data_IF_777505624307
#
_entry.id   IF_777505624307
#
_cell.length_a   1.000
_cell.length_b   1.000
_cell.length_c   1.000
_cell.angle_alpha   90.00
_cell.angle_beta   90.00
_cell.angle_gamma   90.00
#
_symmetry.space_group_name_H-M   'P 1'
#
loop_
_entity.id
_entity.type
_entity.pdbx_description
1 polymer ?
#
# COMPACT_ATOMS: atom_id res chain seq x y z
N UNK A 1 -11.30 59.10 28.23
CA UNK A 1 -11.60 57.87 28.36
C UNK A 1 -10.15 57.20 27.90
N UNK A 2 -9.86 56.47 28.98
CA UNK A 2 -8.21 55.78 28.88
C UNK A 2 -8.31 54.49 28.36
N UNK A 3 -7.36 53.93 27.52
CA UNK A 3 -7.18 52.57 27.07
C UNK A 3 -6.77 51.66 28.14
N UNK A 4 -7.27 50.61 28.87
CA UNK A 4 -6.93 48.95 29.81
C UNK A 4 -5.55 48.39 28.61
N UNK A 5 -4.43 48.80 29.43
CA UNK A 5 -3.17 48.11 29.14
C UNK A 5 -3.53 46.26 29.46
N UNK A 6 -3.33 45.45 28.80
CA UNK A 6 -2.87 44.05 29.35
C UNK A 6 -1.35 43.64 29.15
N UNK A 7 -0.96 43.65 30.73
CA UNK A 7 0.33 43.44 31.20
C UNK A 7 0.90 41.61 30.52
N UNK A 8 1.51 41.36 29.93
CA UNK A 8 2.01 40.19 29.66
C UNK A 8 3.23 39.72 30.33
N UNK A 9 2.19 38.63 31.49
CA UNK A 9 3.85 38.15 31.97
C UNK A 9 4.57 37.03 31.91
N UNK A 10 5.92 37.48 31.30
CA UNK A 10 6.85 36.28 30.94
C UNK A 10 7.57 35.46 31.93
N UNK A 11 7.14 34.41 32.07
CA UNK A 11 8.15 33.67 33.18
C UNK A 11 9.36 33.48 32.71
N UNK A 12 10.63 34.14 32.94
CA UNK A 12 11.80 34.13 32.56
C UNK A 12 12.10 32.66 34.10
N UNK A 13 12.49 31.91 33.45
CA UNK A 13 13.45 30.92 34.02
C UNK A 13 14.73 31.17 34.79
N UNK A 14 14.67 31.42 35.78
CA UNK A 14 16.16 31.95 35.97
C UNK A 14 17.09 30.35 36.39
N UNK A 15 17.95 30.04 36.38
CA UNK A 15 19.45 28.77 36.18
C UNK A 15 19.89 29.29 37.02
N UNK A 16 19.96 28.95 38.32
CA UNK A 16 20.56 29.06 39.47
C UNK A 16 22.07 28.27 39.55
N UNK A 17 23.20 29.00 38.82
CA UNK A 17 24.51 28.56 38.83
C UNK A 17 25.37 28.16 40.35
N UNK A 18 25.38 26.72 40.92
CA UNK A 18 26.47 26.56 42.32
C UNK A 18 27.40 26.30 41.57
N UNK A 19 28.36 27.23 42.12
CA UNK A 19 30.00 26.41 41.54
C UNK A 19 30.67 26.00 43.32
N UNK A 20 30.96 24.90 42.85
CA UNK A 20 31.98 23.94 43.85
C UNK A 20 33.32 23.64 43.33
N UNK A 21 34.08 24.25 43.18
CA UNK A 21 35.33 23.25 42.84
C UNK A 21 35.74 22.36 41.59
N UNK A 22 35.97 23.24 40.75
CA UNK A 22 36.33 22.83 39.57
C UNK A 22 35.98 21.63 38.82
N UNK A 23 34.59 21.24 38.72
CA UNK A 23 33.95 20.73 37.81
C UNK A 23 32.85 21.57 37.88
N UNK A 24 32.63 22.21 36.27
CA UNK A 24 31.31 22.60 35.39
C UNK A 24 30.39 21.60 35.75
N UNK A 25 29.11 21.37 36.39
CA UNK A 25 28.41 19.97 36.57
C UNK A 25 27.17 21.36 35.48
N UNK A 26 26.86 21.11 34.67
CA UNK A 26 25.45 21.05 34.37
C UNK A 26 24.09 20.63 34.82
N UNK A 27 23.91 20.90 35.44
CA UNK A 27 22.44 20.36 35.86
C UNK A 27 21.38 20.88 34.81
N UNK A 28 20.94 19.64 34.44
CA UNK A 28 19.68 19.37 33.72
C UNK A 28 18.65 19.00 34.19
N UNK A 29 17.53 19.99 34.44
CA UNK A 29 16.29 19.60 35.07
C UNK A 29 15.68 18.35 34.64
N UNK A 30 15.44 17.27 34.82
CA UNK A 30 14.71 16.05 34.86
C UNK A 30 13.55 16.83 34.12
N UNK A 31 13.31 16.10 32.81
CA UNK A 31 12.43 16.50 32.12
C UNK A 31 11.18 15.68 32.95
N UNK A 32 9.99 16.33 33.08
CA UNK A 32 8.83 15.70 34.08
C UNK A 32 8.36 14.43 33.48
N UNK A 33 8.26 13.55 33.40
CA UNK A 33 8.16 12.48 32.74
C UNK A 33 6.38 12.66 32.75
N UNK A 34 5.62 13.11 31.94
CA UNK A 34 4.00 13.06 32.65
C UNK A 34 3.69 10.92 32.14
N UNK A 35 2.97 11.40 32.72
CA UNK A 35 2.12 9.25 32.96
C UNK A 35 2.55 9.29 32.21
N UNK A 36 2.64 7.60 31.33
CA UNK A 36 2.67 7.39 30.41
C UNK A 36 1.57 6.91 29.94
N UNK A 37 1.50 7.38 28.74
CA UNK A 37 -0.08 7.53 28.19
C UNK A 37 -0.36 5.93 27.67
N UNK A 38 -1.49 5.57 27.75
CA UNK A 38 -2.66 3.99 27.07
C UNK A 38 -2.48 3.98 25.61
N UNK A 39 -2.16 3.48 25.38
CA UNK A 39 -2.37 2.81 23.66
C UNK A 39 -3.54 2.13 23.75
N UNK A 40 -4.58 2.54 22.95
CA UNK A 40 -5.74 1.76 22.48
C UNK A 40 -5.36 0.79 21.21
N UNK A 41 -6.25 -0.36 21.92
CA UNK A 41 -6.17 -1.28 20.29
C UNK A 41 -6.92 -0.65 18.94
N UNK A 42 -6.33 -0.45 17.84
CA UNK A 42 -7.57 0.18 16.54
C UNK A 42 -8.02 -1.40 16.26
N UNK A 43 -9.57 -1.43 16.12
CA UNK A 43 -9.60 -2.65 15.67
C UNK A 43 -9.50 -2.68 14.25
N UNK A 44 -8.69 -3.90 13.97
CA UNK A 44 -8.78 -4.43 12.41
C UNK A 44 -10.27 -5.00 12.00
N UNK A 45 -11.01 -4.32 10.59
CA UNK A 45 -11.99 -4.04 10.37
C UNK A 45 -11.56 -5.77 9.76
N UNK A 46 -12.55 -6.62 10.24
CA UNK A 46 -11.81 -8.56 9.43
C UNK A 46 -11.40 -8.45 8.77
N UNK A 47 -10.58 -9.67 9.25
CA UNK A 47 -10.02 -10.50 8.43
C UNK A 47 -11.29 -11.07 7.36
N UNK A 48 -10.90 -11.03 6.12
CA UNK A 48 -11.06 -12.12 4.89
C UNK A 48 -11.87 -13.11 5.79
N UNK A 49 -13.77 -13.54 5.99
CA UNK A 49 -14.51 -14.05 5.77
C UNK A 49 -14.16 -14.94 4.45
N UNK A 50 -13.42 -15.57 4.58
CA UNK A 50 -13.73 -17.18 3.49
C UNK A 50 -14.96 -17.35 3.71
N UNK A 51 -15.60 -16.87 2.56
CA UNK A 51 -16.44 -17.44 2.24
C UNK A 51 -16.68 -18.89 1.96
N UNK A 52 -17.12 -19.81 3.20
CA UNK A 52 -17.08 -21.17 3.38
C UNK A 52 -19.08 -21.01 3.01
N UNK A 53 -19.45 -21.63 1.94
CA UNK A 53 -21.20 -21.98 2.46
C UNK A 53 -21.15 -23.05 3.57
N UNK A 54 -21.68 -22.90 4.55
CA UNK A 54 -22.09 -23.70 5.37
C UNK A 54 -20.99 -24.05 6.89
N UNK A 55 -20.47 -22.51 7.12
CA UNK A 55 -19.69 -22.80 8.50
C UNK A 55 -20.21 -22.23 9.69
N UNK A 56 -20.40 -23.07 11.03
CA UNK A 56 -21.17 -22.69 12.26
C UNK A 56 -20.41 -21.73 12.65
N UNK A 57 -21.33 -20.81 13.33
CA UNK A 57 -20.92 -19.55 14.03
C UNK A 57 -20.25 -20.05 15.37
N UNK A 58 -19.12 -20.05 15.26
CA UNK A 58 -18.36 -20.33 16.62
C UNK A 58 -17.73 -19.07 17.21
N UNK A 59 -18.10 -18.66 18.68
CA UNK A 59 -18.00 -18.11 19.82
C UNK A 59 -17.09 -16.40 19.50
N UNK A 60 -17.83 -15.47 19.72
CA UNK A 60 -17.59 -14.13 19.75
C UNK A 60 -16.03 -14.01 20.26
N UNK A 61 -15.18 -14.44 19.12
CA UNK A 61 -13.64 -14.00 19.57
C UNK A 61 -13.94 -12.69 19.02
N UNK A 62 -13.34 -11.43 20.31
CA UNK A 62 -13.29 -9.93 19.80
C UNK A 62 -12.47 -9.65 18.79
N UNK A 63 -12.94 -9.15 17.85
CA UNK A 63 -12.06 -8.30 16.46
C UNK A 63 -10.38 -8.14 16.63
N UNK A 64 -9.07 -8.90 15.60
CA UNK A 64 -8.22 -8.19 16.06
C UNK A 64 -7.80 -6.89 16.13
N UNK A 65 -6.44 -6.33 17.10
CA UNK A 65 -6.58 -5.14 16.85
C UNK A 65 -5.14 -4.68 16.83
N UNK A 66 -5.01 -3.43 16.23
CA UNK A 66 -3.28 -3.16 15.76
C UNK A 66 -3.15 -1.52 17.00
N UNK A 67 -2.09 -1.87 18.10
CA UNK A 67 -1.55 -1.02 18.57
C UNK A 67 -0.25 -0.44 18.05
N UNK A 68 -0.66 0.78 17.80
CA UNK A 68 0.29 1.70 16.87
C UNK A 68 1.30 2.52 18.01
N UNK A 69 2.33 2.18 17.84
CA UNK A 69 3.58 2.86 18.52
C UNK A 69 4.20 3.54 17.44
N UNK A 70 4.40 5.20 17.65
CA UNK A 70 4.79 6.21 16.35
C UNK A 70 6.09 6.86 17.11
N UNK A 71 7.14 7.33 16.41
CA UNK A 71 8.20 8.43 16.76
C UNK A 71 7.61 9.53 17.15
N UNK A 72 8.23 10.00 18.44
CA UNK A 72 8.03 11.17 19.08
C UNK A 72 6.88 11.05 19.79
N UNK A 73 6.25 10.26 20.13
CA UNK A 73 4.84 9.62 20.71
C UNK A 73 5.91 9.40 22.32
N UNK A 74 5.28 9.69 23.70
CA UNK A 74 6.13 9.58 25.41
C UNK A 74 6.32 8.21 25.34
N UNK A 75 6.39 7.76 26.62
CA UNK A 75 6.12 6.63 26.96
C UNK A 75 4.84 6.26 26.98
N UNK A 76 4.49 4.71 26.87
CA UNK A 76 3.17 4.15 26.47
C UNK A 76 2.97 2.69 26.87
N UNK A 77 1.90 2.82 27.43
CA UNK A 77 1.21 1.41 28.10
C UNK A 77 0.33 0.79 27.19
N UNK A 78 0.56 -0.35 26.52
CA UNK A 78 -0.85 -1.02 25.71
C UNK A 78 -1.20 -2.86 27.08
N UNK A 79 -2.52 -2.69 27.13
CA UNK A 79 -3.36 -3.18 27.78
C UNK A 79 -4.14 -4.10 26.83
N UNK A 80 -3.90 -5.57 27.48
CA UNK A 80 -4.79 -6.29 26.41
C UNK A 80 -3.85 -6.69 25.59
N UNK A 81 -2.89 -6.56 24.93
CA UNK A 81 -2.87 -7.51 23.81
C UNK A 81 -2.70 -8.79 23.67
N UNK A 82 -3.47 -9.57 23.02
CA UNK A 82 -3.04 -11.31 22.70
C UNK A 82 -2.78 -11.01 21.11
N UNK A 83 -1.65 -12.08 21.53
CA UNK A 83 -1.16 -12.40 20.04
C UNK A 83 -1.80 -14.16 19.45
N UNK A 84 -2.98 -14.63 20.46
CA UNK A 84 -3.55 -15.90 19.49
C UNK A 84 -4.70 -15.24 19.30
N UNK A 85 -5.10 -13.80 19.74
CA UNK A 85 -6.53 -13.48 18.95
C UNK A 85 -6.01 -12.24 17.56
N UNK A 86 -4.94 -12.38 17.02
CA UNK A 86 -4.41 -11.99 16.18
C UNK A 86 -3.78 -10.38 16.11
N UNK A 87 -3.64 -10.32 17.34
CA UNK A 87 -3.67 -8.60 17.84
C UNK A 87 -1.56 -7.98 17.08
N UNK A 88 -1.55 -6.51 16.84
CA UNK A 88 -0.31 -6.84 15.53
C UNK A 88 0.45 -5.26 16.73
N UNK A 89 1.52 -5.43 16.68
CA UNK A 89 2.21 -4.37 17.45
C UNK A 89 2.74 -3.95 16.34
N UNK A 90 2.34 -2.24 15.88
CA UNK A 90 2.65 -1.33 14.52
C UNK A 90 3.65 -0.52 15.21
N UNK A 91 5.10 -0.67 14.34
CA UNK A 91 6.25 0.40 15.23
C UNK A 91 6.50 1.53 14.12
N UNK A 92 6.13 2.52 14.11
CA UNK A 92 6.76 3.41 13.03
C UNK A 92 7.47 4.35 13.37
N UNK A 93 8.59 5.08 12.23
CA UNK A 93 9.96 6.11 12.42
C UNK A 93 10.48 5.83 13.15
N UNK A 94 11.32 4.65 13.65
CA UNK A 94 12.49 4.07 14.17
C UNK A 94 13.04 3.09 13.22
N UNK A 95 13.24 2.79 11.78
CA UNK A 95 14.05 2.07 11.04
C UNK A 95 14.36 0.89 11.88
N UNK A 96 13.00 0.00 12.14
CA UNK A 96 12.79 -1.39 12.76
C UNK A 96 12.45 -1.99 11.80
N UNK A 97 13.61 -2.71 11.25
CA UNK A 97 12.75 -3.12 9.79
C UNK A 97 12.65 -5.03 9.92
N UNK A 98 13.08 -5.47 11.03
CA UNK A 98 13.20 -6.68 11.07
C UNK A 98 13.07 -7.20 12.86
N UNK A 99 12.13 -8.11 12.58
CA UNK A 99 11.64 -8.90 14.05
C UNK A 99 12.78 -8.70 15.32
N UNK A 100 13.75 -9.31 14.89
CA UNK A 100 15.39 -9.68 15.93
C UNK A 100 15.22 -8.18 16.27
N UNK A 101 15.50 -7.03 15.39
CA UNK A 101 15.98 -6.12 16.02
C UNK A 101 15.15 -5.56 17.34
N UNK A 102 13.79 -5.76 16.79
CA UNK A 102 12.68 -5.43 18.29
C UNK A 102 12.68 -6.29 18.54
N UNK A 103 12.97 -7.59 18.95
CA UNK A 103 13.42 -8.58 20.47
C UNK A 103 14.20 -8.06 20.69
N UNK A 104 15.25 -7.97 19.97
CA UNK A 104 16.77 -7.48 20.87
C UNK A 104 16.24 -6.34 22.10
N UNK A 105 15.62 -5.30 21.26
CA UNK A 105 14.85 -3.74 22.77
C UNK A 105 14.33 -4.43 23.36
N UNK A 106 13.50 -5.98 23.39
CA UNK A 106 12.25 -6.10 24.44
C UNK A 106 13.67 -6.62 25.67
N UNK A 107 12.35 -6.53 26.93
CA UNK A 107 12.70 -7.40 28.06
C UNK A 107 11.93 -7.70 29.03
N UNK A 108 11.93 -8.78 29.65
CA UNK A 108 10.66 -8.78 30.65
C UNK A 108 11.20 -7.86 31.74
N UNK A 109 9.96 -7.73 32.48
CA UNK A 109 9.72 -7.01 33.52
C UNK A 109 8.50 -7.46 34.56
N UNK A 110 9.23 -8.73 34.84
CA UNK A 110 8.08 -9.07 35.96
C UNK A 110 7.19 -10.18 34.96
N UNK A 111 5.61 -9.92 35.34
CA UNK A 111 4.97 -10.45 33.84
C UNK A 111 4.66 -9.49 32.70
N UNK A 112 5.27 -8.29 32.62
CA UNK A 112 5.30 -7.66 31.51
C UNK A 112 6.46 -7.54 30.40
N UNK A 113 6.50 -7.00 29.47
CA UNK A 113 7.18 -6.80 28.15
C UNK A 113 7.82 -5.37 28.02
N UNK A 114 8.49 -4.90 28.18
CA UNK A 114 9.16 -3.34 28.10
C UNK A 114 9.60 -3.43 27.14
N UNK A 115 9.85 -2.79 26.19
CA UNK A 115 10.19 -2.36 24.73
C UNK A 115 10.88 -0.90 24.92
N UNK A 116 12.30 -0.76 24.67
CA UNK A 116 13.35 0.56 24.86
C UNK A 116 13.37 0.53 23.25
N UNK A 117 12.51 1.57 22.67
CA UNK A 117 12.55 2.08 21.23
C UNK A 117 14.20 2.96 21.37
N UNK A 118 14.72 2.98 20.21
CA UNK A 118 16.18 3.80 19.89
C UNK A 118 15.55 5.11 20.15
N UNK A 119 16.40 6.10 21.06
CA UNK A 119 16.07 7.33 20.70
C UNK A 119 14.86 7.87 21.75
N UNK A 120 13.99 6.88 22.28
CA UNK A 120 12.74 7.25 22.35
C UNK A 120 12.25 6.79 23.32
N UNK A 121 10.82 6.68 23.42
CA UNK A 121 10.58 6.37 24.80
C UNK A 121 10.12 4.55 24.95
N UNK A 122 9.85 4.12 26.32
CA UNK A 122 9.75 3.26 26.87
C UNK A 122 7.78 2.67 26.95
N UNK A 123 8.09 0.94 25.60
CA UNK A 123 6.12 0.87 25.74
C UNK A 123 5.99 -0.41 26.41
N UNK A 124 5.34 -0.48 27.71
CA UNK A 124 5.00 -1.73 28.47
C UNK A 124 4.34 -2.50 27.99
N UNK A 125 3.84 -3.18 27.48
CA UNK A 125 2.88 -4.34 27.23
C UNK A 125 2.32 -5.20 28.23
N UNK A 126 1.19 -4.89 29.15
CA UNK A 126 0.89 -5.43 30.62
C UNK A 126 0.44 -7.15 30.23
N UNK A 127 1.07 -7.61 31.33
CA UNK A 127 1.05 -9.18 31.17
C UNK A 127 1.21 -10.27 29.93
N UNK A 128 1.90 -9.88 29.35
CA UNK A 128 2.45 -10.18 27.83
C UNK A 128 3.99 -10.23 28.39
N UNK A 129 4.59 -11.74 27.87
CA UNK A 129 6.03 -11.89 27.62
C UNK A 129 6.44 -11.79 26.75
N UNK A 130 7.87 -11.85 26.57
CA UNK A 130 8.23 -11.57 25.40
C UNK A 130 8.36 -12.66 24.14
N UNK A 131 8.55 -13.73 24.74
CA UNK A 131 8.37 -14.95 23.74
C UNK A 131 6.76 -14.68 23.06
N UNK A 132 5.99 -14.49 24.33
CA UNK A 132 4.72 -14.18 23.43
C UNK A 132 4.33 -13.27 22.56
N UNK A 133 4.96 -13.06 22.09
CA UNK A 133 5.09 -11.78 21.05
C UNK A 133 5.73 -12.71 19.51
N UNK A 134 4.84 -12.99 18.69
CA UNK A 134 5.77 -13.91 17.58
C UNK A 134 6.19 -12.58 16.63
N UNK A 135 6.85 -12.97 15.84
CA UNK A 135 7.84 -12.29 14.73
C UNK A 135 6.14 -11.78 13.98
N UNK A 136 5.21 -13.09 13.61
CA UNK A 136 4.24 -12.02 12.82
C UNK A 136 2.51 -11.35 13.40
N UNK A 137 3.38 -11.13 14.78
CA UNK A 137 2.28 -10.09 15.51
C UNK A 137 3.08 -8.44 15.63
N UNK A 138 4.30 -8.40 14.58
CA UNK A 138 5.07 -7.23 14.37
C UNK A 138 5.13 -6.80 13.06
N UNK A 139 4.54 -5.53 12.92
CA UNK A 139 4.31 -4.62 11.85
C UNK A 139 5.24 -3.80 11.31
N UNK A 140 5.93 -3.80 11.16
CA UNK A 140 7.58 -2.83 10.55
C UNK A 140 7.48 -2.28 9.75
N UNK A 141 9.00 -1.49 9.21
CA UNK A 141 8.91 -0.79 8.15
C UNK A 141 9.54 -1.32 7.20
N UNK A 142 9.77 -1.47 5.80
CA UNK A 142 10.15 -2.07 4.81
C UNK A 142 11.58 -1.74 4.85
N UNK A 143 12.25 -2.93 4.51
CA UNK A 143 13.28 -2.70 4.58
C UNK A 143 14.23 -2.84 3.17
N UNK A 144 14.64 -1.56 3.17
CA UNK A 144 14.92 -0.82 1.93
C UNK A 144 16.54 -1.52 1.52
N UNK A 145 17.58 -2.23 2.72
CA UNK A 145 18.74 -2.33 2.72
C UNK A 145 18.74 -3.52 1.53
N UNK A 146 19.75 -3.59 0.80
CA UNK A 146 19.89 -4.27 -1.09
C UNK A 146 19.08 -4.48 -1.61
N UNK A 147 18.11 -3.57 -1.57
CA UNK A 147 17.34 -3.83 -2.93
C UNK A 147 17.86 -2.89 -3.97
N UNK A 148 18.08 -3.53 -5.32
CA UNK A 148 18.25 -2.71 -6.41
C UNK A 148 17.30 -2.48 -7.27
N UNK A 149 17.10 -1.25 -7.50
CA UNK A 149 15.62 -0.95 -8.56
C UNK A 149 15.92 -1.21 -9.90
N UNK A 150 15.13 -2.14 -10.44
CA UNK A 150 14.58 -2.66 -11.68
C UNK A 150 14.11 -2.35 -12.69
N UNK A 151 13.07 -1.76 -11.88
CA UNK A 151 11.93 -0.41 -13.21
C UNK A 151 11.71 0.98 -12.18
N UNK A 152 11.77 1.57 -13.06
CA UNK A 152 11.57 3.30 -12.64
C UNK A 152 10.44 3.90 -13.79
N UNK A 153 9.72 4.75 -13.16
CA UNK A 153 9.22 5.92 -14.03
C UNK A 153 8.75 6.77 -12.82
N UNK A 154 9.13 7.66 -13.31
CA UNK A 154 8.60 8.87 -12.70
C UNK A 154 7.92 9.83 -13.99
N UNK A 155 7.05 9.43 -14.29
CA UNK A 155 6.25 10.42 -15.38
C UNK A 155 6.34 11.23 -16.10
N UNK A 156 7.88 12.18 -15.71
CA UNK A 156 8.21 13.10 -16.36
C UNK A 156 7.75 13.21 -17.86
N UNK A 157 7.59 12.25 -18.66
CA UNK A 157 7.44 11.94 -20.14
C UNK A 157 6.44 10.78 -19.64
N UNK A 158 5.24 10.33 -20.56
CA UNK A 158 4.90 9.48 -20.75
C UNK A 158 5.11 8.55 -21.87
N UNK A 159 5.90 7.27 -21.92
CA UNK A 159 6.18 6.42 -22.85
C UNK A 159 5.40 5.51 -23.43
N UNK A 160 4.48 5.34 -23.86
CA UNK A 160 2.80 4.34 -24.36
C UNK A 160 3.62 4.21 -25.87
N UNK A 161 3.05 2.76 -26.03
CA UNK A 161 2.72 2.68 -27.71
C UNK A 161 1.04 2.20 -27.93
N UNK A 162 1.01 2.52 -29.33
CA UNK A 162 -0.53 2.51 -29.52
C UNK A 162 -0.75 0.99 -30.20
N UNK A 163 -2.23 0.13 -29.77
CA UNK A 163 -2.57 -0.58 -30.51
C UNK A 163 -2.20 -1.17 -31.68
N UNK A 164 -1.85 -2.06 -32.22
CA UNK A 164 -1.92 -3.04 -33.33
C UNK A 164 -0.30 -2.65 -33.87
N UNK A 165 1.04 -2.14 -33.45
CA UNK A 165 1.59 -2.16 -33.23
C UNK A 165 2.85 -3.38 -32.92
N UNK A 166 3.00 -4.23 -33.76
CA UNK A 166 3.50 -5.52 -33.23
C UNK A 166 5.17 -5.32 -32.06
N UNK A 167 4.72 -5.90 -30.90
CA UNK A 167 6.18 -5.84 -30.12
C UNK A 167 8.03 -6.05 -30.81
N UNK A 168 7.73 -4.97 -31.26
CA UNK A 168 9.17 -4.67 -31.96
C UNK A 168 9.90 -4.16 -31.03
N UNK A 169 11.29 -4.88 -30.22
CA UNK A 169 12.14 -4.24 -29.05
C UNK A 169 12.42 -2.89 -29.12
N UNK A 170 12.86 -2.56 -30.15
CA UNK A 170 13.18 -1.30 -30.45
C UNK A 170 12.32 -0.02 -30.82
N UNK A 171 11.12 -0.27 -30.68
CA UNK A 171 10.09 0.79 -30.59
C UNK A 171 8.86 0.57 -30.05
N UNK A 172 9.02 -0.28 -28.56
CA UNK A 172 8.13 -0.38 -27.75
C UNK A 172 8.08 0.95 -26.26
N UNK A 173 7.42 1.34 -26.66
CA UNK A 173 7.03 2.55 -25.26
C UNK A 173 7.15 1.48 -24.15
N UNK A 174 7.01 2.05 -22.78
CA UNK A 174 7.33 1.56 -21.27
C UNK A 174 6.06 1.20 -21.06
N UNK A 175 4.57 1.82 -21.59
CA UNK A 175 3.32 1.36 -20.99
C UNK A 175 2.09 0.66 -22.19
N UNK A 176 1.76 -0.60 -22.14
CA UNK A 176 0.34 -0.61 -23.06
C UNK A 176 -0.50 -0.06 -22.56
N UNK A 177 -1.38 0.26 -23.15
CA UNK A 177 -2.84 1.17 -22.85
C UNK A 177 -4.43 0.44 -22.57
N UNK A 178 -4.01 -1.18 -22.55
CA UNK A 178 -4.97 -1.99 -22.56
C UNK A 178 -4.65 -3.57 -22.26
N UNK A 179 -5.33 -3.99 -21.59
CA UNK A 179 -5.43 -5.41 -21.27
C UNK A 179 -4.29 -6.34 -22.31
N UNK A 180 -3.40 -7.09 -22.53
CA UNK A 180 -2.47 -8.06 -22.83
C UNK A 180 -3.05 -9.26 -23.37
N UNK A 181 -4.45 -10.12 -22.92
CA UNK A 181 -4.83 -11.01 -23.00
C UNK A 181 -6.02 -11.80 -24.33
N UNK A 182 -6.31 -10.71 -25.21
CA UNK A 182 -7.28 -10.62 -25.73
C UNK A 182 -6.60 -9.53 -27.11
N UNK A 183 -7.01 -10.15 -28.20
CA UNK A 183 -6.69 -9.56 -29.20
C UNK A 183 -7.21 -8.01 -29.22
N UNK A 184 -5.84 -7.16 -29.74
CA UNK A 184 -6.17 -5.61 -29.59
C UNK A 184 -7.96 -5.22 -30.37
N UNK A 185 -7.98 -4.40 -29.84
CA UNK A 185 -9.47 -3.91 -30.08
C UNK A 185 -10.59 -4.35 -30.53
N UNK A 186 -10.62 -5.16 -29.34
CA UNK A 186 -11.93 -5.60 -28.75
C UNK A 186 -12.06 -5.66 -27.93
N UNK A 187 -13.53 -5.48 -27.30
CA UNK A 187 -13.85 -5.06 -26.10
C UNK A 187 -13.39 -5.53 -24.67
N UNK A 188 -13.47 -7.00 -24.97
CA UNK A 188 -12.41 -7.49 -23.70
C UNK A 188 -10.88 -7.50 -23.89
N UNK A 189 -10.41 -6.55 -24.35
CA UNK A 189 -9.37 -6.13 -24.35
C UNK A 189 -9.21 -4.69 -23.86
N UNK A 190 -10.35 -4.11 -23.71
CA UNK A 190 -10.45 -2.79 -22.62
C UNK A 190 -11.65 -2.25 -21.69
N UNK A 191 -11.92 -3.68 -21.42
CA UNK A 191 -12.95 -3.71 -20.45
C UNK A 191 -13.18 -5.39 -19.67
N UNK A 192 -13.18 -5.08 -18.74
CA UNK A 192 -13.82 -6.08 -17.68
C UNK A 192 -15.32 -6.84 -17.98
N UNK A 193 -15.55 -7.44 -17.42
CA UNK A 193 -16.88 -8.10 -17.31
C UNK A 193 -17.36 -7.53 -16.10
N UNK A 194 -18.77 -6.86 -16.45
CA UNK A 194 -19.57 -5.90 -14.93
C UNK A 194 -18.80 -4.62 -14.69
N UNK A 195 -17.81 -3.84 -15.52
CA UNK A 195 -17.21 -2.79 -15.43
C UNK A 195 -18.22 -2.02 -16.24
N UNK A 196 -18.02 -0.69 -16.74
CA UNK A 196 -18.78 0.21 -17.26
C UNK A 196 -18.08 1.40 -18.10
N UNK A 197 -16.72 1.32 -18.01
CA UNK A 197 -16.19 2.21 -18.84
C UNK A 197 -15.60 1.10 -20.11
N UNK A 198 -14.64 1.98 -20.84
CA UNK A 198 -13.75 1.62 -21.50
C UNK A 198 -12.27 1.81 -21.23
N UNK A 199 -11.39 1.33 -21.29
CA UNK A 199 -10.03 2.21 -21.18
C UNK A 199 -9.60 2.53 -22.66
N UNK A 200 -9.35 3.82 -22.97
CA UNK A 200 -8.79 4.33 -24.00
C UNK A 200 -7.26 4.60 -24.20
N UNK A 201 -7.44 5.28 -25.37
CA UNK A 201 -5.70 5.77 -25.40
C UNK A 201 -6.13 7.23 -26.90
N UNK A 202 -5.03 7.77 -27.00
CA UNK A 202 -5.21 8.68 -28.31
C UNK A 202 -5.33 7.83 -29.39
N UNK A 203 -4.86 6.69 -29.86
CA UNK A 203 -4.78 5.39 -31.08
C UNK A 203 -6.47 4.86 -31.07
N UNK A 204 -7.23 5.02 -30.13
CA UNK A 204 -8.12 4.09 -30.07
C UNK A 204 -9.14 4.45 -30.91
N UNK A 205 -9.50 3.43 -31.50
CA UNK A 205 -10.65 3.73 -32.53
C UNK A 205 -12.05 2.54 -32.13
N UNK A 206 -11.60 2.10 -31.43
CA UNK A 206 -13.33 1.05 -30.88
C UNK A 206 -14.08 0.48 -32.25
N UNK A 207 -15.16 0.13 -32.52
CA UNK A 207 -15.31 0.01 -33.62
C UNK A 207 -15.89 0.86 -35.22
N UNK A 208 -15.27 2.32 -34.30
CA UNK A 208 -15.36 3.31 -35.43
C UNK A 208 -14.14 3.16 -36.56
N UNK A 209 -13.36 2.09 -36.86
CA UNK A 209 -12.10 2.19 -38.15
C UNK A 209 -11.04 3.31 -37.86
N UNK A 210 -11.17 4.82 -36.98
CA UNK A 210 -10.64 5.66 -36.55
C UNK A 210 -10.38 5.86 -35.62
N UNK A 211 -9.69 6.85 -35.04
CA UNK A 211 -9.07 7.27 -33.40
C UNK A 211 -10.78 8.28 -33.39
N UNK A 212 -11.05 7.86 -32.12
CA UNK A 212 -11.83 8.59 -31.29
C UNK A 212 -11.67 9.68 -30.86
N UNK A 213 -10.48 9.91 -30.66
CA UNK A 213 -10.00 11.36 -30.33
C UNK A 213 -10.38 11.80 -28.51
N UNK A 214 -10.03 10.31 -27.81
CA UNK A 214 -10.00 9.99 -26.46
C UNK A 214 -8.70 10.15 -25.54
N UNK A 215 -8.53 10.53 -24.59
CA UNK A 215 -6.87 10.71 -24.43
C UNK A 215 -7.60 10.90 -22.56
N UNK A 216 -7.29 9.80 -21.65
CA UNK A 216 -7.44 9.39 -20.42
C UNK A 216 -6.37 9.98 -19.74
N UNK A 217 -5.31 10.44 -20.26
CA UNK A 217 -3.69 10.13 -19.92
C UNK A 217 -3.03 11.90 -19.62
N UNK A 218 -3.25 11.90 -18.75
CA UNK A 218 -2.34 13.57 -18.79
C UNK A 218 -1.54 13.82 -17.79
N UNK A 219 -0.45 14.68 -18.08
CA UNK A 219 0.92 15.00 -17.45
C UNK A 219 0.77 15.93 -17.07
N UNK A 220 0.26 16.37 -15.51
CA UNK A 220 0.47 17.30 -14.52
C UNK A 220 1.57 17.48 -13.44
N UNK A 221 2.05 18.74 -13.38
CA UNK A 221 3.00 18.79 -12.60
C UNK A 221 3.89 17.61 -11.78
N UNK A 222 4.48 16.92 -13.31
CA UNK A 222 5.36 15.79 -13.41
C UNK A 222 4.34 14.56 -12.57
N UNK A 223 3.13 14.28 -12.72
CA UNK A 223 2.27 12.99 -12.43
C UNK A 223 1.88 12.60 -13.44
N UNK A 224 1.38 11.53 -13.90
CA UNK A 224 0.44 10.74 -14.65
C UNK A 224 -0.89 10.74 -14.42
N UNK A 225 -1.87 11.33 -14.52
CA UNK A 225 -2.93 11.58 -14.37
C UNK A 225 -4.02 10.59 -15.18
N UNK A 226 -4.65 9.75 -14.56
CA UNK A 226 -5.70 8.19 -15.58
C UNK A 226 -6.88 9.39 -14.92
N UNK A 227 -7.67 9.55 -16.15
CA UNK A 227 -9.47 10.41 -15.72
C UNK A 227 -9.96 9.34 -16.08
N UNK A 228 -11.29 9.14 -14.84
CA UNK A 228 -12.48 8.57 -15.79
C UNK A 228 -13.48 9.02 -15.62
N UNK A 229 -13.88 9.23 -16.47
CA UNK A 229 -14.96 10.63 -16.94
C UNK A 229 -16.18 9.77 -17.82
N UNK A 230 -17.39 10.61 -17.69
CA UNK A 230 -18.91 9.98 -19.25
C UNK A 230 -17.94 10.19 -20.28
N UNK A 231 -18.56 9.04 -21.18
CA UNK A 231 -18.26 9.19 -22.49
C UNK A 231 -19.09 10.30 -23.22
N UNK A 232 -18.35 10.54 -24.72
CA UNK A 232 -19.10 11.52 -25.00
C UNK A 232 -19.99 10.78 -25.98
N UNK A 233 -21.46 11.44 -25.97
CA UNK A 233 -22.78 10.74 -26.71
C UNK A 233 -22.16 10.13 -28.19
N UNK A 234 -21.48 11.38 -28.83
CA UNK A 234 -20.85 10.50 -30.40
C UNK A 234 -20.25 9.81 -30.55
N UNK A 235 -19.55 8.90 -29.40
CA UNK A 235 -19.00 8.09 -29.36
C UNK A 235 -19.47 6.41 -28.91
N UNK A 236 -20.30 6.79 -28.08
CA UNK A 236 -21.24 5.52 -27.58
C UNK A 236 -21.56 4.51 -28.54
N UNK A 237 -21.78 4.78 -29.78
CA UNK A 237 -22.32 3.15 -30.74
C UNK A 237 -21.28 2.42 -31.17
N UNK A 238 -19.98 3.53 -30.73
CA UNK A 238 -18.14 3.05 -31.14
C UNK A 238 -17.62 2.53 -29.83
N UNK A 239 -18.31 2.13 -28.82
CA UNK A 239 -17.28 1.99 -27.39
C UNK A 239 -18.45 0.31 -27.21
N UNK A 240 -19.32 -0.03 -28.05
CA UNK A 240 -20.15 -1.33 -27.25
C UNK A 240 -21.22 -1.03 -25.72
N UNK A 241 -21.72 0.77 -26.04
CA UNK A 241 -22.55 1.07 -25.27
C UNK A 241 -21.99 1.39 -24.11
N UNK A 242 -20.83 1.43 -23.77
CA UNK A 242 -19.90 1.67 -22.51
C UNK A 242 -20.03 3.05 -22.16
N UNK A 243 -20.50 3.27 -21.04
CA UNK A 243 -20.75 5.03 -20.32
C UNK A 243 -19.73 5.81 -19.92
N UNK A 244 -18.22 5.20 -19.95
CA UNK A 244 -17.32 5.81 -19.63
C UNK A 244 -16.50 5.82 -20.47
N UNK A 245 -15.48 6.52 -19.79
CA UNK A 245 -13.54 6.58 -20.46
C UNK A 245 -13.06 6.59 -19.32
N UNK A 246 -12.11 5.47 -19.44
CA UNK A 246 -11.18 5.74 -18.42
C UNK A 246 -9.46 4.87 -19.24
N UNK A 247 -8.62 5.20 -18.13
CA UNK A 247 -7.07 4.55 -18.61
C UNK A 247 -6.77 3.21 -17.47
N UNK A 248 -6.18 2.65 -18.44
CA UNK A 248 -4.97 1.56 -17.61
C UNK A 248 -3.83 1.47 -18.42
N UNK A 249 -2.55 1.27 -17.62
CA UNK A 249 -1.59 1.30 -18.11
C UNK A 249 -0.78 0.12 -17.38
N UNK A 250 -0.04 -0.95 -18.73
CA UNK A 250 0.86 -1.79 -17.91
C UNK A 250 2.08 -2.45 -18.66
N UNK A 251 3.03 -3.26 -17.98
CA UNK A 251 4.25 -3.43 -18.50
C UNK A 251 4.31 -4.81 -18.84
N UNK A 252 2.63 -5.28 -19.37
CA UNK A 252 2.88 -6.56 -19.96
C UNK A 252 4.04 -7.35 -20.87
N UNK A 253 4.70 -6.18 -21.86
CA UNK A 253 5.57 -6.62 -22.54
C UNK A 253 7.02 -6.09 -22.22
N UNK A 254 6.69 -4.83 -21.64
CA UNK A 254 8.37 -4.77 -21.35
C UNK A 254 9.13 -3.94 -20.06
N UNK A 255 8.31 -5.28 -19.23
CA UNK A 255 9.07 -5.61 -18.00
C UNK A 255 8.04 -6.38 -17.17
N UNK A 256 8.97 -7.65 -16.65
CA UNK A 256 8.05 -8.68 -15.53
C UNK A 256 9.34 -9.25 -14.25
N UNK A 257 9.08 -9.19 -13.49
CA UNK A 257 9.72 -9.90 -12.83
C UNK A 257 9.33 -10.78 -11.89
N UNK A 258 10.43 -11.44 -11.47
CA UNK A 258 9.55 -12.66 -10.40
C UNK A 258 10.31 -11.95 -8.77
N UNK A 259 9.41 -12.24 -7.92
CA UNK A 259 9.94 -11.71 -6.72
C UNK A 259 10.21 -10.22 -6.57
N UNK A 260 10.28 -9.50 -5.33
CA UNK A 260 10.81 -8.42 -5.46
C UNK A 260 9.72 -7.43 -4.81
N UNK A 261 10.16 -6.28 -4.58
CA UNK A 261 9.01 -4.97 -4.30
C UNK A 261 8.63 -4.39 -5.39
N UNK A 262 7.34 -4.34 -5.30
CA UNK A 262 6.81 -3.17 -5.94
C UNK A 262 6.01 -2.04 -5.37
N UNK A 263 6.18 -0.91 -5.62
CA UNK A 263 6.04 0.22 -5.26
C UNK A 263 5.19 1.47 -6.38
N UNK A 264 4.47 1.68 -5.68
CA UNK A 264 3.70 2.85 -6.56
C UNK A 264 2.87 3.79 -5.32
N UNK A 265 3.46 5.33 -5.71
CA UNK A 265 2.93 6.58 -5.12
C UNK A 265 1.64 7.21 -5.66
N UNK A 266 0.70 7.36 -4.95
CA UNK A 266 -0.07 7.88 -5.83
C UNK A 266 -1.06 8.54 -4.91
N UNK A 267 -2.27 9.19 -5.50
CA UNK A 267 -3.29 10.11 -4.63
C UNK A 267 -4.62 9.38 -5.76
N UNK A 268 -5.55 9.24 -4.76
CA UNK A 268 -6.74 8.25 -5.77
C UNK A 268 -8.12 9.13 -5.82
N UNK A 269 -9.13 9.00 -6.95
CA UNK A 269 -10.44 9.24 -6.89
C UNK A 269 -11.07 9.22 -5.85
N UNK A 270 -12.24 10.69 -5.33
CA UNK A 270 -13.14 10.54 -4.51
C UNK A 270 -13.91 10.63 -5.69
N UNK A 271 -15.52 9.47 -5.22
CA UNK A 271 -16.74 9.27 -5.50
C UNK A 271 -17.33 7.67 -6.01
N UNK A 272 -18.36 7.53 -5.92
CA UNK A 272 -19.22 6.77 -6.05
C UNK A 272 -18.59 6.39 -7.73
N UNK A 273 -18.68 4.93 -7.66
CA UNK A 273 -18.45 4.01 -9.06
C UNK A 273 -17.03 4.17 -9.61
N UNK A 274 -15.51 5.18 -8.62
CA UNK A 274 -14.36 5.10 -9.20
C UNK A 274 -13.99 3.77 -8.10
N UNK A 275 -13.10 2.93 -8.81
CA UNK A 275 -11.97 1.65 -8.72
C UNK A 275 -10.81 1.94 -9.00
N UNK A 276 -10.18 2.39 -8.70
CA UNK A 276 -8.65 2.58 -8.77
C UNK A 276 -7.79 1.55 -7.98
N UNK A 277 -7.11 0.82 -8.92
CA UNK A 277 -6.06 -0.17 -8.75
C UNK A 277 -4.51 -0.07 -8.85
N UNK A 278 -3.84 -0.92 -8.48
CA UNK A 278 -2.32 -1.34 -8.58
C UNK A 278 -2.41 -2.77 -8.15
N UNK A 279 -2.07 -3.58 -9.39
CA UNK A 279 -1.76 -5.40 -9.01
C UNK A 279 -0.53 -5.40 -10.61
N UNK A 280 -0.68 -6.97 -10.14
CA UNK A 280 0.02 -7.87 -10.93
C UNK A 280 -0.40 -9.22 -11.16
N UNK A 281 -0.02 -9.58 -12.62
CA UNK A 281 -0.39 -10.46 -13.16
C UNK A 281 0.56 -11.13 -13.86
N UNK A 282 0.74 -12.65 -14.04
CA UNK A 282 1.40 -13.91 -14.41
C UNK A 282 2.16 -12.86 -15.76
N UNK A 283 3.34 -13.17 -15.99
CA UNK A 283 3.79 -12.74 -17.48
C UNK A 283 3.33 -14.14 -18.47
N UNK A 284 2.75 -15.15 -18.14
CA UNK A 284 2.31 -16.37 -18.91
C UNK A 284 0.99 -16.18 -19.35
N UNK A 285 0.21 -15.15 -18.90
CA UNK A 285 -1.49 -14.99 -18.66
C UNK A 285 -2.45 -16.10 -18.11
N UNK A 286 -1.96 -17.18 -17.51
CA UNK A 286 -2.45 -17.57 -16.53
C UNK A 286 -3.29 -16.49 -15.65
N UNK A 287 -4.33 -16.78 -14.92
CA UNK A 287 -5.15 -16.32 -14.00
C UNK A 287 -5.98 -17.59 -13.35
N UNK A 288 -6.12 -17.51 -12.02
CA UNK A 288 -5.04 -17.02 -11.21
C UNK A 288 -3.83 -17.51 -11.43
N UNK A 289 -2.85 -16.90 -10.56
CA UNK A 289 -2.47 -15.92 -9.75
C UNK A 289 -2.78 -14.24 -10.19
N UNK A 290 -3.06 -13.85 -8.95
CA UNK A 290 -3.15 -12.31 -9.03
C UNK A 290 -2.20 -11.74 -7.31
N UNK A 291 -1.59 -10.51 -7.57
CA UNK A 291 -0.92 -10.05 -6.74
C UNK A 291 -2.19 -8.34 -6.42
N UNK A 292 -2.83 -8.09 -5.90
CA UNK A 292 -3.41 -6.67 -5.78
C UNK A 292 -2.50 -5.72 -4.81
N UNK A 293 -1.99 -4.76 -5.09
CA UNK A 293 -1.03 -4.44 -4.40
C UNK A 293 -1.73 -3.09 -3.28
N UNK A 294 -2.76 -2.78 -4.32
CA UNK A 294 -4.21 -1.77 -3.23
C UNK A 294 -5.41 -1.80 -4.42
N UNK A 295 -6.18 -1.90 -3.98
CA UNK A 295 -7.32 -1.75 -4.75
C UNK A 295 -8.36 -0.40 -3.37
N UNK A 296 -8.96 0.17 -4.35
CA UNK A 296 -9.67 1.47 -3.55
C UNK A 296 -11.19 1.73 -4.31
N UNK A 297 -12.43 1.85 -2.91
CA UNK A 297 -13.92 1.97 -3.31
C UNK A 297 -13.75 3.66 -3.27
N UNK A 298 -13.89 4.16 -4.34
CA UNK A 298 -13.98 6.14 -4.69
C UNK A 298 -15.26 6.58 -3.34
N UNK A 299 -16.14 5.80 -3.22
CA UNK A 299 -16.64 6.12 -2.13
C UNK A 299 -16.73 5.95 -0.82
N UNK A 300 -15.44 5.13 -0.47
CA UNK A 300 -14.72 4.60 0.67
C UNK A 300 -13.26 5.16 0.90
N UNK A 301 -12.96 6.04 0.25
CA UNK A 301 -11.79 6.47 0.44
C UNK A 301 -10.37 6.52 1.88
N UNK A 302 -10.84 6.22 2.96
CA UNK A 302 -10.49 5.85 4.10
C UNK A 302 -10.84 3.99 4.58
N UNK A 303 -10.43 3.23 3.33
CA UNK A 303 -10.42 2.03 3.33
C UNK A 303 -9.34 1.26 1.88
N UNK A 304 -8.52 0.69 2.35
CA UNK A 304 -7.38 0.21 1.29
C UNK A 304 -7.65 -1.20 1.82
N UNK A 305 -7.50 -1.96 0.32
CA UNK A 305 -8.16 -3.42 0.31
C UNK A 305 -6.81 -3.96 -0.35
N UNK A 306 -6.16 -5.28 -0.25
CA UNK A 306 -5.31 -5.65 -0.44
C UNK A 306 -5.46 -7.39 -0.71
N UNK A 307 -4.72 -8.28 -1.33
CA UNK A 307 -5.12 -9.48 -2.03
C UNK A 307 -4.15 -10.22 -2.68
N UNK A 308 -4.25 -12.04 -2.32
CA UNK A 308 -3.55 -12.46 -3.41
C UNK A 308 -4.54 -13.41 -4.20
N UNK A 309 -4.32 -13.33 -5.39
CA UNK A 309 -5.69 -14.43 -5.80
C UNK A 309 -4.64 -15.89 -6.22
N UNK A 310 -5.28 -16.94 -5.65
CA UNK A 310 -4.92 -18.29 -6.15
C UNK A 310 -5.40 -19.01 -6.17
N UNK A 311 -5.19 -20.25 -7.01
CA UNK A 311 -5.65 -21.65 -7.03
C UNK A 311 -4.98 -22.49 -7.10
N UNK A 312 -4.11 -22.31 -6.27
CA UNK A 312 -3.11 -23.74 -5.54
C UNK A 312 -3.64 -24.65 -4.94
N UNK A 313 -4.74 -24.38 -4.20
CA UNK A 313 -5.87 -25.16 -3.79
C UNK A 313 -6.22 -26.07 -4.87
N UNK A 314 -7.19 -25.72 -5.89
CA UNK A 314 -8.03 -26.36 -6.79
C UNK A 314 -8.79 -25.73 -7.18
N UNK A 315 -9.51 -24.41 -6.16
CA UNK A 315 -10.34 -23.89 -6.20
C UNK A 315 -9.83 -21.95 -5.88
N UNK A 316 -10.71 -21.27 -6.43
CA UNK A 316 -10.30 -19.63 -6.64
C UNK A 316 -10.29 -19.08 -4.78
N UNK A 317 -8.91 -19.06 -4.61
CA UNK A 317 -9.09 -18.06 -3.40
C UNK A 317 -8.95 -16.62 -3.24
N UNK A 318 -9.04 -15.95 -2.02
CA UNK A 318 -7.83 -14.95 -2.25
C UNK A 318 -7.41 -14.68 -0.40
N UNK A 319 -6.44 -14.52 -0.19
CA UNK A 319 -5.82 -14.29 0.98
C UNK A 319 -4.93 -13.14 1.04
N UNK A 320 -5.82 -12.18 2.33
CA UNK A 320 -5.27 -10.83 2.40
C UNK A 320 -6.32 -9.87 3.00
N UNK A 321 -6.73 -8.80 2.81
CA UNK A 321 -7.57 -8.09 3.75
C UNK A 321 -7.78 -6.83 3.68
N UNK A 322 -9.05 -5.78 4.31
CA UNK A 322 -9.10 -4.39 4.60
C UNK A 322 -8.59 -3.73 5.55
N UNK A 323 -7.97 -2.44 5.23
CA UNK A 323 -7.59 -1.48 6.92
C UNK A 323 -8.22 -0.17 6.55
N UNK A 324 -8.08 0.17 7.57
CA UNK A 324 -8.38 1.74 7.78
C UNK A 324 -7.49 2.17 7.52
N UNK A 325 -7.02 3.52 6.57
CA UNK A 325 -5.72 4.26 6.68
C UNK A 325 -6.54 6.24 6.26
N UNK A 326 -5.88 6.75 5.92
CA UNK A 326 -6.20 8.28 6.07
C UNK A 326 -6.95 8.34 4.68
N UNK A 327 -7.58 9.30 4.44
CA UNK A 327 -8.41 9.53 3.31
C UNK A 327 -7.62 9.64 2.06
N UNK A 328 -7.34 8.83 1.17
CA UNK A 328 -6.48 8.34 0.17
C UNK A 328 -6.87 9.30 -0.95
N UNK A 329 -7.98 9.93 -0.92
CA UNK A 329 -8.08 11.30 -1.96
C UNK A 329 -7.33 12.58 -1.88
N UNK A 330 -6.97 12.96 -0.42
CA UNK A 330 -6.62 13.95 -0.11
C UNK A 330 -5.06 14.36 -0.16
N UNK A 331 -4.24 13.43 -0.21
CA UNK A 331 -2.48 13.47 -0.55
C UNK A 331 -2.06 12.36 -0.91
N UNK A 332 -0.88 12.24 -1.52
CA UNK A 332 -0.72 10.81 -2.29
C UNK A 332 0.30 10.18 -1.45
N UNK A 333 -0.01 8.93 -1.50
CA UNK A 333 0.38 7.90 -0.49
C UNK A 333 1.23 6.46 -1.14
N UNK A 334 2.36 5.80 -0.51
CA UNK A 334 2.93 4.90 -1.21
C UNK A 334 2.05 3.42 -1.00
N UNK A 335 2.37 2.45 -2.19
CA UNK A 335 1.34 1.16 -1.59
C UNK A 335 2.62 0.80 -2.08
N UNK A 336 2.86 -0.40 -1.53
CA UNK A 336 4.11 -1.24 -2.00
C UNK A 336 3.40 -3.38 -1.70
N UNK A 337 4.45 -3.57 -2.33
CA UNK A 337 4.44 -5.07 -1.88
C UNK A 337 5.53 -5.86 -2.33
N UNK A 338 6.25 -6.60 -0.86
CA UNK A 338 7.16 -7.25 -0.43
C UNK A 338 6.52 -8.51 -1.30
N UNK A 339 6.82 -9.02 -2.18
CA UNK A 339 6.43 -10.35 -2.66
C UNK A 339 7.78 -11.19 -2.28
N UNK A 340 8.13 -12.13 -2.10
CA UNK A 340 9.27 -13.06 -1.76
C UNK A 340 8.46 -14.75 -1.89
N UNK A 341 9.64 -15.94 -2.22
CA UNK A 341 9.42 -16.91 -1.96
C UNK A 341 8.17 -17.75 -1.21
N UNK A 342 8.56 -17.47 0.12
CA UNK A 342 7.80 -17.65 1.12
C UNK A 342 6.68 -16.89 1.76
N UNK A 343 6.70 -15.59 2.01
CA UNK A 343 5.61 -14.79 2.25
C UNK A 343 5.44 -13.42 1.06
N UNK A 344 4.64 -12.81 1.43
CA UNK A 344 3.39 -11.82 0.33
C UNK A 344 3.64 -10.83 1.63
N UNK A 345 4.12 -9.44 1.38
CA UNK A 345 3.93 -8.34 2.66
C UNK A 345 3.09 -7.24 1.84
N UNK A 346 2.53 -6.50 2.82
CA UNK A 346 1.86 -5.05 1.71
C UNK A 346 2.39 -4.29 2.90
N UNK A 347 2.85 -3.07 2.14
CA UNK A 347 3.48 -1.58 2.77
C UNK A 347 2.30 -0.57 2.45
N UNK A 348 1.65 0.49 3.65
CA UNK A 348 1.33 1.40 3.49
C UNK A 348 2.39 2.42 4.19
N UNK A 349 2.54 3.50 3.50
CA UNK A 349 3.56 4.31 3.47
C UNK A 349 5.15 3.82 4.22
N UNK A 350 5.22 2.52 3.88
CA UNK A 350 6.47 2.37 3.98
C UNK A 350 6.08 1.12 5.48
N UNK A 351 4.75 1.22 5.87
CA UNK A 351 4.88 0.39 6.64
C UNK A 351 4.13 -1.07 6.46
N UNK A 352 4.25 -1.98 7.25
CA UNK A 352 3.97 -3.50 7.30
C UNK A 352 2.01 -3.19 7.38
N UNK A 353 1.26 -3.71 6.91
CA UNK A 353 0.04 -3.41 6.92
C UNK A 353 -0.76 -4.76 6.95
N UNK A 354 -0.15 -5.72 6.14
CA UNK A 354 -0.59 -7.14 5.74
C UNK A 354 0.19 -8.52 5.30
N UNK A 355 -0.07 -9.28 6.07
CA UNK A 355 1.32 -10.40 4.63
C UNK A 355 0.63 -11.57 5.01
N UNK A 356 0.82 -12.57 3.98
CA UNK A 356 0.31 -14.04 3.64
C UNK A 356 1.24 -14.76 3.38
N UNK A 357 1.07 -16.35 3.48
CA UNK A 357 2.07 -17.44 2.33
C UNK A 357 2.12 -16.82 1.26
N UNK A 358 3.00 -17.20 0.37
CA UNK A 358 3.15 -17.30 -1.18
C UNK A 358 2.69 -18.45 -1.43
N UNK A 359 1.37 -18.40 -2.38
CA UNK A 359 0.73 -19.48 -2.61
C UNK A 359 1.61 -20.08 -3.71
N UNK A 360 1.64 -21.50 -3.67
CA UNK A 360 2.52 -22.49 -4.79
C UNK A 360 2.20 -21.75 -5.96
N UNK A 361 1.44 -21.48 -7.02
CA UNK A 361 0.87 -21.06 -8.14
C UNK A 361 1.36 -19.51 -8.52
N UNK A 362 2.22 -18.83 -7.09
CA UNK A 362 2.55 -17.23 -7.19
C UNK A 362 4.32 -17.58 -7.69
N UNK A 363 4.99 -18.57 -8.09
CA UNK A 363 6.43 -18.86 -8.30
C UNK A 363 6.72 -18.74 -9.49
N UNK A 364 6.00 -17.24 -10.35
CA UNK A 364 6.80 -17.03 -11.69
C UNK A 364 6.13 -15.66 -11.88
N UNK A 365 7.47 -14.77 -13.16
CA UNK A 365 7.58 -13.36 -13.38
C UNK A 365 5.67 -12.99 -13.36
N UNK A 366 5.65 -11.71 -12.69
CA UNK A 366 4.86 -10.60 -12.81
C UNK A 366 5.23 -9.57 -13.39
N UNK A 367 3.90 -8.68 -14.51
CA UNK A 367 3.93 -7.54 -14.37
C UNK A 367 3.16 -6.86 -13.75
N UNK A 368 3.55 -5.62 -14.08
CA UNK A 368 2.51 -4.21 -13.13
C UNK A 368 1.27 -3.64 -13.86
N UNK A 369 0.17 -3.71 -13.34
CA UNK A 369 -1.03 -3.08 -13.94
C UNK A 369 -1.57 -1.60 -13.22
N UNK A 370 -2.06 -0.65 -13.68
CA UNK A 370 -2.48 0.16 -12.88
C UNK A 370 -3.50 0.97 -13.37
N UNK A 371 -5.12 0.90 -12.67
CA UNK A 371 -5.82 1.89 -13.69
C UNK A 371 -7.23 2.11 -13.12
N UNK A 372 -8.49 3.10 -13.51
CA UNK A 372 -9.10 3.38 -13.18
C UNK A 372 -10.67 3.12 -13.63
N UNK A 373 -10.80 2.22 -13.26
CA UNK A 373 -12.52 1.66 -13.49
C UNK A 373 -13.54 2.13 -13.21
N UNK A 374 -14.55 2.52 -13.61
CA UNK A 374 -15.66 3.30 -13.25
C UNK A 374 -16.99 2.49 -13.60
N UNK A 375 -17.91 2.01 -12.50
CA UNK A 375 -18.69 1.37 -12.23
C UNK A 375 -18.60 -0.49 -11.62
N UNK A 376 -19.92 -0.81 -11.65
CA UNK A 376 -19.65 -2.26 -11.64
C UNK A 376 -20.32 -2.37 -10.52
N UNK A 377 -19.99 -4.06 -9.95
CA UNK A 377 -20.54 -4.34 -9.12
C UNK A 377 -19.99 -3.79 -7.40
N UNK A 378 -19.16 -3.99 -7.51
CA UNK A 378 -18.19 -3.90 -6.58
C UNK A 378 -18.36 -2.00 -5.77
N UNK A 379 -17.83 -1.12 -7.13
CA UNK A 379 -17.73 0.26 -6.78
C UNK A 379 -19.29 0.60 -6.96
N UNK A 380 -20.29 0.01 -7.03
CA UNK A 380 -21.40 0.36 -7.31
C UNK A 380 -21.38 1.31 -8.86
N UNK A 381 -22.60 1.74 -9.51
CA UNK A 381 -22.81 3.03 -10.22
C UNK A 381 -22.26 4.41 -10.30
N UNK A 382 -21.85 5.04 -10.82
CA UNK A 382 -21.55 6.66 -10.44
C UNK A 382 -22.98 7.03 -10.22
N UNK A 383 -22.88 8.49 -9.52
CA UNK A 383 -24.42 8.85 -8.92
C UNK A 383 -24.47 10.42 -8.77
N UNK A 384 -25.36 11.17 -8.65
CA UNK A 384 -25.92 12.29 -8.61
C UNK A 384 -24.89 13.26 -7.90
N UNK A 385 -23.97 12.64 -7.11
CA UNK A 385 -22.92 13.04 -6.59
C UNK A 385 -21.58 12.66 -6.53
N UNK A 386 -21.28 12.23 -7.75
CA UNK A 386 -19.37 12.01 -8.85
C UNK A 386 -19.38 13.03 -9.09
N UNK A 387 -18.15 13.39 -9.09
CA UNK A 387 -17.94 14.53 -9.65
C UNK A 387 -16.59 14.27 -10.29
N UNK A 388 -16.65 14.63 -11.88
CA UNK A 388 -16.19 14.08 -13.05
C UNK A 388 -15.40 15.35 -13.34
N UNK A 389 -14.10 15.14 -14.35
CA UNK A 389 -13.48 13.61 -14.08
C UNK A 389 -13.33 12.85 -12.67
N UNK A 390 -13.20 11.96 -12.34
CA UNK A 390 -12.27 11.25 -11.30
C UNK A 390 -10.64 11.12 -11.75
N UNK A 391 -9.92 11.21 -10.78
CA UNK A 391 -8.39 11.13 -11.29
C UNK A 391 -7.96 10.37 -10.05
N UNK A 392 -7.10 9.35 -10.79
CA UNK A 392 -5.87 8.85 -10.10
C UNK A 392 -4.68 9.04 -10.85
N UNK A 393 -4.21 9.83 -9.57
CA UNK A 393 -2.72 10.71 -9.68
C UNK A 393 -1.77 9.75 -9.66
N UNK A 394 -0.66 9.54 -10.51
CA UNK A 394 0.19 8.64 -10.23
C UNK A 394 1.89 9.30 -10.23
N UNK A 395 2.46 9.78 -9.33
CA UNK A 395 3.83 10.51 -9.10
C UNK A 395 4.79 9.44 -9.63
N UNK A 396 4.99 7.93 -9.18
CA UNK A 396 5.78 7.01 -9.45
C UNK A 396 5.35 5.52 -9.37
N UNK A 397 5.89 4.99 -10.48
CA UNK A 397 5.95 3.77 -10.27
C UNK A 397 7.14 2.81 -10.47
N UNK A 398 7.84 2.06 -9.30
CA UNK A 398 9.26 1.75 -9.14
C UNK A 398 9.26 -0.25 -8.60
N UNK A 399 9.95 -0.60 -9.46
CA UNK A 399 10.47 -2.07 -8.84
C UNK A 399 11.36 -2.46 -8.49
N UNK A 400 11.78 -3.01 -7.38
CA UNK A 400 12.99 -3.81 -7.00
C UNK A 400 13.63 -5.19 -6.85
N UNK A 401 14.16 -5.41 -6.90
CA UNK A 401 14.74 -6.81 -6.34
C UNK A 401 15.41 -6.98 -5.34
N UNK A 402 15.71 -8.13 -4.73
CA UNK A 402 16.29 -7.82 -3.32
C UNK A 402 17.82 -8.75 -3.98
N UNK A 403 18.76 -7.76 -3.67
CA UNK A 403 19.99 -9.20 -3.86
C UNK A 403 20.15 -10.27 -2.43
N UNK A 404 21.24 -11.11 -3.39
CA UNK A 404 21.17 -11.88 -2.98
C UNK A 404 21.77 -11.56 -1.34
N UNK A 405 22.19 -12.14 0.05
CA UNK A 405 22.70 -11.83 1.00
C UNK A 405 23.77 -12.94 1.02
N UNK A 406 25.16 -12.51 0.45
CA UNK A 406 26.04 -12.93 0.47
C UNK A 406 26.50 -14.02 1.24
N UNK A 407 26.72 -15.04 1.22
CA UNK A 407 27.04 -16.31 2.00
C UNK A 407 28.29 -15.77 3.09
N UNK A 408 28.16 -15.91 4.60
CA UNK A 408 29.04 -15.58 5.17
C UNK A 408 30.15 -16.32 4.71
N UNK A 409 31.27 -15.06 4.88
CA UNK A 409 32.24 -15.01 3.90
C UNK A 409 33.30 -16.10 5.11
N UNK A 410 33.47 -17.41 4.33
CA UNK A 410 34.07 -17.93 5.41
C UNK A 410 34.20 -19.60 4.60
N UNK A 411 33.77 -19.85 3.81
CA UNK A 411 33.92 -21.26 3.21
C UNK A 411 35.18 -21.05 2.14
N UNK A 412 36.53 -20.90 2.51
CA UNK A 412 37.45 -21.46 1.54
C UNK A 412 37.66 -22.85 1.17
N UNK A 413 37.24 -22.78 -0.43
CA UNK A 413 37.08 -23.85 -0.95
C UNK A 413 38.76 -24.69 -0.72
N UNK A 414 38.73 -26.08 -0.43
CA UNK A 414 40.09 -26.11 -0.46
C UNK A 414 40.55 -26.79 -1.73
N UNK A 415 41.92 -26.57 -1.94
CA UNK A 415 42.31 -26.53 -3.65
C UNK A 415 42.69 -27.71 -3.78
#
# INVERSE_FOLDING_TARGET
MSPVAVRRVIFTAAALIVLVAGAVVFYQPARSVGAPRTIEGIGSTDALNTFSPGGEVHAETRPARIFVVRKGEGDAVIEGFDAANNDKLRIEGYSLTRPQAVKAIMRQAGRDTVLSLPGGPSVRLVNVTPDAIPDSSLQLELDRTGLVETFKDDFNSFSWYAEGLAPDKDRLGTWRTHYGWQAPGGEGSRSLPGESEVYADPAFKGTAGQALGLNPFHLVDGTLEIWGEPAPERILPFIWGRRYVSGLITTKYSFSQLYGVFEIRARLPKGRGFWPAFWLLPADSTWPPEIDVFEVLGHETTKLYVAAHSKAGGDHTAAGGDMRVPDLSEDFHRYAVEWGPEEIRWYFDGVEIERVATPADMHKPMYMLANLAVGGGWPGQPDGFTTFPGVYAIDFIRAYRREPKDPPSGEKHPS
#
